data_IF_154883164167
#
_entry.id   IF_154883164167
#
_cell.length_a   1.000
_cell.length_b   1.000
_cell.length_c   1.000
_cell.angle_alpha   90.00
_cell.angle_beta   90.00
_cell.angle_gamma   90.00
#
_symmetry.space_group_name_H-M   'P 1'
#
loop_
_entity.id
_entity.type
_entity.pdbx_description
1 polymer ?
#
# COMPACT_ATOMS: atom_id res chain seq x y z
N UNK A 1 4.95 6.83 -32.43
CA UNK A 1 4.48 7.95 -31.40
C UNK A 1 3.92 7.11 -30.64
N UNK A 2 3.50 7.81 -29.04
CA UNK A 2 2.68 6.68 -28.50
C UNK A 2 3.08 6.38 -27.37
N UNK A 3 4.31 6.68 -26.52
CA UNK A 3 5.03 6.91 -25.10
C UNK A 3 5.19 7.92 -24.55
N UNK A 4 5.32 9.19 -25.46
CA UNK A 4 5.21 10.35 -24.94
C UNK A 4 4.11 11.43 -24.44
N UNK A 5 3.24 10.42 -25.10
CA UNK A 5 1.52 11.16 -24.91
C UNK A 5 1.25 10.65 -23.43
N UNK A 6 1.95 9.50 -22.65
CA UNK A 6 0.83 8.62 -21.65
C UNK A 6 2.03 9.60 -20.07
N UNK A 7 2.88 9.74 -20.77
CA UNK A 7 3.95 10.48 -19.64
C UNK A 7 3.42 12.46 -18.96
N UNK A 8 2.77 12.79 -20.72
CA UNK A 8 2.27 14.13 -20.96
C UNK A 8 0.93 13.85 -19.69
N UNK A 9 -0.25 12.78 -19.91
CA UNK A 9 -1.13 12.78 -19.00
C UNK A 9 -0.46 12.78 -17.17
N UNK A 10 0.18 11.92 -17.00
CA UNK A 10 0.38 11.65 -16.08
C UNK A 10 1.39 13.64 -15.15
N UNK A 11 2.16 13.53 -15.89
CA UNK A 11 2.43 15.02 -15.60
C UNK A 11 1.40 15.96 -15.90
N UNK A 12 0.23 16.04 -16.34
CA UNK A 12 -0.75 16.89 -16.45
C UNK A 12 -1.31 17.46 -15.08
N UNK A 13 -1.12 15.85 -14.45
CA UNK A 13 -1.50 16.29 -12.86
C UNK A 13 -0.51 17.14 -11.71
N UNK A 14 0.46 17.80 -12.23
CA UNK A 14 0.97 18.46 -11.45
C UNK A 14 0.76 19.33 -11.70
N UNK A 15 -0.17 20.21 -11.64
CA UNK A 15 -0.86 21.72 -11.66
C UNK A 15 -1.46 22.21 -9.70
N UNK A 16 -1.21 23.28 -9.56
CA UNK A 16 -1.61 23.45 -8.51
C UNK A 16 -3.03 23.32 -8.35
N UNK A 17 -4.09 23.20 -9.12
CA UNK A 17 -5.24 23.11 -8.97
C UNK A 17 -5.42 21.44 -9.23
N UNK A 18 -4.72 20.62 -9.35
CA UNK A 18 -4.78 19.54 -9.12
C UNK A 18 -4.72 19.04 -7.77
N UNK A 19 -3.12 19.29 -7.36
CA UNK A 19 -3.45 19.55 -5.40
C UNK A 19 -4.29 19.97 -5.05
N UNK A 20 -5.02 21.24 -5.37
CA UNK A 20 -6.46 21.84 -4.54
C UNK A 20 -7.57 20.91 -4.90
N UNK A 21 -7.50 19.74 -6.13
CA UNK A 21 -8.68 19.12 -6.15
C UNK A 21 -8.71 17.67 -5.31
N UNK A 22 -6.90 17.07 -4.97
CA UNK A 22 -6.30 15.83 -4.67
C UNK A 22 -6.64 16.17 -3.01
N UNK A 23 -6.70 17.61 -2.40
CA UNK A 23 -7.14 17.54 -1.11
C UNK A 23 -8.22 17.58 -0.72
N UNK A 24 -9.14 18.53 -1.71
CA UNK A 24 -10.55 18.07 -1.24
C UNK A 24 -11.12 16.90 -1.60
N UNK A 25 -10.45 16.01 -2.30
CA UNK A 25 -11.00 14.62 -2.26
C UNK A 25 -10.65 13.61 -1.39
N UNK A 26 -9.55 14.00 -0.75
CA UNK A 26 -8.52 13.19 0.76
C UNK A 26 -10.03 13.78 1.97
N UNK A 27 -10.32 14.87 1.80
CA UNK A 27 -10.81 15.65 2.64
C UNK A 27 -12.32 14.57 2.60
N UNK A 28 -13.01 14.53 1.52
CA UNK A 28 -13.82 13.37 1.28
C UNK A 28 -14.16 12.20 1.71
N UNK A 29 -12.78 11.31 1.06
CA UNK A 29 -12.33 10.19 2.25
C UNK A 29 -12.51 10.12 2.87
N UNK A 30 -11.74 10.82 3.90
CA UNK A 30 -11.67 11.13 5.35
C UNK A 30 -13.06 10.36 6.35
N UNK A 31 -13.62 11.61 5.34
CA UNK A 31 -15.54 11.44 5.85
C UNK A 31 -16.11 10.36 5.79
N UNK A 32 -16.07 9.71 4.89
CA UNK A 32 -16.32 8.39 4.20
C UNK A 32 -16.31 7.35 5.41
N UNK A 33 -14.84 7.27 5.04
CA UNK A 33 -14.22 6.61 5.82
C UNK A 33 -14.58 6.27 7.71
N UNK A 34 -14.66 7.84 8.30
CA UNK A 34 -14.97 7.74 9.72
C UNK A 34 -16.21 7.58 9.53
N UNK A 35 -17.49 8.14 8.96
CA UNK A 35 -18.46 7.64 8.81
C UNK A 35 -19.23 6.24 8.83
N UNK A 36 -17.99 5.48 7.82
CA UNK A 36 -18.38 3.89 7.97
C UNK A 36 -17.86 3.25 9.30
N UNK A 37 -16.80 3.65 9.57
CA UNK A 37 -16.28 3.24 10.98
C UNK A 37 -17.21 3.26 12.04
N UNK A 38 -17.98 4.47 11.99
CA UNK A 38 -18.52 4.69 13.49
C UNK A 38 -20.16 4.05 13.04
N UNK A 39 -20.62 3.72 12.05
CA UNK A 39 -21.39 2.82 11.52
C UNK A 39 -21.49 1.42 12.00
N UNK A 40 -20.24 1.02 11.54
CA UNK A 40 -20.04 -0.49 11.82
C UNK A 40 -19.73 -0.50 13.35
N UNK A 41 -19.38 0.34 14.28
CA UNK A 41 -19.28 0.46 15.53
C UNK A 41 -20.29 0.38 16.04
N UNK A 42 -21.46 1.17 15.87
CA UNK A 42 -22.89 1.38 16.56
C UNK A 42 -23.40 -0.29 16.02
N UNK A 43 -23.25 -0.57 14.82
CA UNK A 43 -24.16 -1.96 14.26
C UNK A 43 -24.17 -2.86 15.56
N UNK A 44 -22.35 -3.36 15.78
CA UNK A 44 -21.48 -4.40 16.22
C UNK A 44 -22.00 -4.34 18.06
N UNK A 45 -21.67 -2.93 18.43
CA UNK A 45 -21.64 -2.87 19.83
C UNK A 45 -22.75 -1.66 20.25
N UNK A 46 -23.99 -2.41 20.63
CA UNK A 46 -25.35 -2.15 21.79
C UNK A 46 -24.69 -1.34 22.72
N UNK A 47 -24.96 0.30 22.57
CA UNK A 47 -25.10 1.41 23.35
C UNK A 47 -23.34 1.98 23.16
N UNK A 48 -22.52 1.65 21.81
CA UNK A 48 -21.58 2.33 21.61
C UNK A 48 -21.86 4.16 21.91
N UNK A 49 -20.96 4.42 21.97
CA UNK A 49 -20.95 5.77 21.69
C UNK A 49 -19.27 6.72 21.23
N UNK A 50 -19.60 6.71 19.98
CA UNK A 50 -18.21 7.32 18.92
C UNK A 50 -17.76 8.55 20.06
N UNK A 51 -18.41 9.57 20.22
CA UNK A 51 -17.99 10.56 20.97
C UNK A 51 -16.80 10.78 22.34
N UNK A 52 -17.56 9.22 23.38
CA UNK A 52 -17.11 9.24 24.49
C UNK A 52 -15.80 8.38 23.81
N UNK A 53 -15.79 7.70 22.92
CA UNK A 53 -14.52 6.19 22.49
C UNK A 53 -13.70 7.81 21.92
N UNK A 54 -13.70 8.30 21.05
CA UNK A 54 -12.76 9.57 20.48
C UNK A 54 -12.02 9.76 21.71
N UNK A 55 -13.15 10.78 22.47
CA UNK A 55 -12.17 11.37 23.93
C UNK A 55 -11.41 10.13 24.48
N UNK A 56 -12.06 9.15 25.02
CA UNK A 56 -11.10 7.91 25.55
C UNK A 56 -10.15 7.93 24.86
N UNK A 57 -10.08 7.43 23.38
CA UNK A 57 -8.74 7.45 22.69
C UNK A 57 -7.79 8.76 22.85
N UNK A 58 -7.90 9.91 22.47
CA UNK A 58 -7.47 11.14 22.58
C UNK A 58 -6.26 10.78 23.99
N UNK A 59 -7.33 10.69 24.99
CA UNK A 59 -6.32 10.87 26.24
C UNK A 59 -5.28 9.52 26.66
N UNK A 60 -5.51 8.57 26.20
CA UNK A 60 -5.09 7.38 25.86
C UNK A 60 -4.12 7.03 24.56
N UNK A 61 -3.35 8.01 24.28
CA UNK A 61 -3.00 7.65 22.66
C UNK A 61 -1.48 7.24 23.14
N UNK A 62 -1.06 7.10 24.16
CA UNK A 62 0.28 6.74 24.52
C UNK A 62 -0.41 5.09 25.08
N UNK A 63 -1.25 4.80 25.36
CA UNK A 63 -1.16 3.07 25.93
C UNK A 63 -2.03 2.15 24.30
N UNK A 64 -2.47 3.41 23.28
CA UNK A 64 -3.38 2.48 22.49
C UNK A 64 -1.60 2.00 21.28
N UNK A 65 -1.76 0.75 21.15
CA UNK A 65 -1.21 -0.07 20.19
C UNK A 65 -0.57 0.91 18.90
N UNK A 66 0.38 1.90 18.83
CA UNK A 66 0.80 2.93 17.57
C UNK A 66 0.82 1.64 16.21
N UNK A 67 0.68 0.96 15.91
CA UNK A 67 0.55 0.05 14.95
C UNK A 67 -1.18 -0.01 14.34
N UNK A 68 -2.07 0.31 15.48
CA UNK A 68 -3.56 0.36 14.84
C UNK A 68 -3.46 1.90 14.65
N UNK A 69 -3.04 2.66 15.08
CA UNK A 69 -3.22 4.21 14.13
C UNK A 69 -2.60 4.18 13.62
N UNK A 70 -1.60 4.00 13.30
CA UNK A 70 -0.46 3.73 11.67
C UNK A 70 -1.59 2.90 10.54
N UNK A 71 -1.78 1.63 11.02
CA UNK A 71 -3.02 1.29 10.06
C UNK A 71 -4.06 1.97 9.83
N UNK A 72 -4.88 2.51 10.82
CA UNK A 72 -5.76 3.72 10.61
C UNK A 72 -5.58 5.08 9.74
N UNK A 73 -4.73 4.91 9.79
CA UNK A 73 -3.83 6.26 8.82
C UNK A 73 -3.58 6.35 7.59
N UNK A 74 -2.79 4.50 7.06
CA UNK A 74 -2.92 3.86 6.15
C UNK A 74 -3.99 3.98 4.99
N UNK A 75 -5.35 4.36 5.76
CA UNK A 75 -6.56 4.41 5.08
C UNK A 75 -6.93 5.40 4.87
N UNK A 76 -6.69 6.74 5.31
CA UNK A 76 -6.83 8.42 5.60
C UNK A 76 -5.62 8.31 3.47
N UNK A 77 -4.75 7.53 3.54
CA UNK A 77 -4.05 8.20 2.75
C UNK A 77 -4.22 8.18 1.26
N UNK A 78 -5.10 9.12 0.90
CA UNK A 78 -5.76 9.14 -0.75
C UNK A 78 -4.53 9.04 -1.67
N UNK A 79 -3.27 9.82 -1.42
CA UNK A 79 -2.50 9.83 -2.24
C UNK A 79 -1.93 8.01 -2.82
N UNK A 80 -1.46 6.73 -1.35
CA UNK A 80 -1.52 5.89 -1.56
C UNK A 80 -3.02 5.02 -2.36
N UNK A 81 -4.30 5.37 -2.04
CA UNK A 81 -5.21 5.01 -2.67
C UNK A 81 -4.93 5.30 -3.82
N UNK A 82 -5.11 6.61 -4.78
CA UNK A 82 -5.20 6.82 -5.60
C UNK A 82 -3.49 6.13 -6.84
N UNK A 83 -2.33 6.09 -6.12
CA UNK A 83 -2.08 4.98 -7.00
C UNK A 83 -2.37 3.83 -7.00
N UNK A 84 -3.11 3.09 -5.99
CA UNK A 84 -3.64 1.46 -6.29
C UNK A 84 -4.90 1.71 -7.20
N UNK A 85 -5.64 2.97 -6.92
CA UNK A 85 -6.61 2.97 -8.15
C UNK A 85 -6.41 2.93 -10.05
N UNK A 86 -5.08 3.70 -9.87
CA UNK A 86 -4.54 3.81 -11.09
C UNK A 86 -3.39 2.81 -11.41
N UNK A 87 -3.14 1.85 -10.94
CA UNK A 87 -2.33 0.28 -10.88
C UNK A 87 -3.66 -0.18 -11.29
N UNK A 88 -4.33 -0.22 -10.58
CA UNK A 88 -5.79 -1.31 -11.07
C UNK A 88 -6.02 -1.04 -12.51
N UNK A 89 -6.31 0.46 -12.77
CA UNK A 89 -6.98 0.63 -14.13
C UNK A 89 -5.54 0.31 -15.20
N UNK A 90 -4.40 0.48 -15.07
CA UNK A 90 -3.68 0.81 -16.01
C UNK A 90 -3.44 -1.16 -16.47
N UNK A 91 -3.38 -2.08 -15.01
CA UNK A 91 -3.83 -3.48 -15.51
C UNK A 91 -4.93 -3.76 -16.19
N UNK A 92 -6.14 -3.27 -15.83
CA UNK A 92 -7.56 -3.70 -16.42
C UNK A 92 -6.80 -3.21 -18.32
N UNK A 93 -6.43 -1.96 -18.17
CA UNK A 93 -6.42 -1.37 -20.00
C UNK A 93 -4.86 -2.25 -20.26
N UNK A 94 -4.47 -3.61 -20.06
CA UNK A 94 -3.68 -3.76 -20.13
C UNK A 94 -2.29 -3.52 -20.33
N UNK A 95 -1.70 -2.48 -19.72
CA UNK A 95 -0.80 -1.29 -19.52
C UNK A 95 -0.05 -1.83 -18.35
N UNK A 96 -0.37 -2.85 -17.56
CA UNK A 96 0.76 -2.98 -16.70
C UNK A 96 1.83 -3.54 -17.35
N UNK A 97 3.10 -3.71 -15.93
CA UNK A 97 4.39 -4.07 -16.00
C UNK A 97 4.50 -5.31 -16.91
N UNK A 98 4.45 -4.70 -17.97
CA UNK A 98 5.33 -6.38 -18.67
C UNK A 98 6.71 -7.07 -18.11
N UNK A 99 6.95 -8.03 -17.28
CA UNK A 99 7.42 -8.96 -16.83
C UNK A 99 8.63 -9.70 -17.63
N UNK A 100 7.98 -9.78 -18.91
CA UNK A 100 8.26 -10.92 -19.58
C UNK A 100 9.60 -10.97 -20.03
N UNK A 101 10.00 -9.61 -20.30
CA UNK A 101 12.36 -9.68 -20.30
C UNK A 101 12.98 -9.56 -19.17
N UNK A 102 12.27 -8.83 -17.91
CA UNK A 102 12.83 -8.65 -16.68
C UNK A 102 13.46 -10.01 -15.76
N UNK A 103 12.34 -11.32 -15.86
CA UNK A 103 12.31 -11.95 -14.90
C UNK A 103 13.46 -13.62 -15.34
N UNK A 104 14.49 -13.73 -15.19
CA UNK A 104 15.48 -14.99 -15.70
C UNK A 104 15.34 -16.29 -14.51
N UNK A 105 14.70 -17.25 -14.93
CA UNK A 105 14.78 -18.30 -13.72
C UNK A 105 15.73 -19.38 -14.60
N UNK A 106 17.08 -19.17 -13.39
CA UNK A 106 18.37 -19.66 -13.54
C UNK A 106 17.96 -20.69 -12.28
N UNK A 107 17.80 -22.70 -12.55
CA UNK A 107 17.64 -23.47 -11.73
C UNK A 107 19.29 -23.61 -10.85
N UNK A 108 19.17 -23.76 -9.64
CA UNK A 108 19.81 -23.64 -8.74
C UNK A 108 20.58 -25.59 -8.93
N UNK A 109 21.86 -25.72 -9.64
CA UNK A 109 22.30 -26.49 -9.84
C UNK A 109 22.68 -27.23 -8.25
N UNK A 110 22.08 -28.15 -7.28
CA UNK A 110 23.03 -28.96 -6.23
C UNK A 110 24.24 -29.36 -6.56
N UNK A 111 25.26 -28.62 -5.80
CA UNK A 111 26.23 -29.53 -6.12
C UNK A 111 27.05 -30.69 -5.44
N UNK A 112 27.09 -31.46 -6.32
CA UNK A 112 27.61 -33.07 -6.10
C UNK A 112 28.50 -32.97 -4.85
N UNK A 113 28.42 -33.96 -3.23
CA UNK A 113 29.23 -33.88 -2.51
C UNK A 113 30.33 -34.31 -2.97
N UNK A 114 31.60 -33.79 -3.41
CA UNK A 114 33.10 -33.84 -3.56
C UNK A 114 33.33 -35.60 -2.36
N UNK A 115 33.43 -36.45 -2.85
CA UNK A 115 33.78 -37.62 -1.88
C UNK A 115 35.40 -37.47 -1.58
N UNK A 116 35.68 -37.95 -0.08
CA UNK A 116 36.98 -37.74 0.16
C UNK A 116 38.10 -38.59 0.10
N UNK A 117 38.94 -38.30 0.36
CA UNK A 117 40.30 -39.14 0.51
C UNK A 117 41.13 -39.42 -1.07
N UNK A 118 42.70 -39.06 -0.79
CA UNK A 118 43.38 -39.43 0.15
C UNK A 118 44.45 -38.77 0.26
N UNK A 119 45.12 -38.63 2.00
CA UNK A 119 46.27 -38.49 2.59
C UNK A 119 46.55 -39.45 2.91
N UNK A 120 47.87 -40.25 2.55
CA UNK A 120 48.68 -40.82 2.63
C UNK A 120 50.34 -40.55 2.86
N UNK A 121 50.79 -40.57 3.51
CA UNK A 121 52.43 -40.05 3.99
C UNK A 121 53.33 -40.41 3.29
N UNK A 122 54.53 -39.72 3.35
CA UNK A 122 56.28 -40.34 3.16
C UNK A 122 56.33 -41.10 3.81
N UNK A 123 56.89 -42.07 3.43
CA UNK A 123 58.42 -42.16 3.69
C UNK A 123 59.21 -43.14 2.79
#
# INVERSE_FOLDING_TARGET
MDAVEEESFALSFSSASDAEFDAVVGYLEDIIMEKYIEEQLLERIPGFNMAAFTTTLQHHKDEVAGDIFDMLLTFTDFLAFKEMFLDYRAEKEGRGLDLSSGLVVTSLCKSSPVPASQNDLRH
#
